data_IF_126881458187
#
_entry.id   IF_126881458187
#
_cell.length_a   1.000
_cell.length_b   1.000
_cell.length_c   1.000
_cell.angle_alpha   90.00
_cell.angle_beta   90.00
_cell.angle_gamma   90.00
#
_symmetry.space_group_name_H-M   'P 1'
#
loop_
_entity.id
_entity.type
_entity.pdbx_description
1 polymer ?
#
# COMPACT_ATOMS: atom_id res chain seq x y z
N UNK A 1 0.02 -37.56 -7.56
CA UNK A 1 0.32 -37.15 -8.12
C UNK A 1 0.99 -37.56 -9.38
N UNK A 2 0.86 -36.76 -10.70
CA UNK A 2 1.67 -37.39 -11.87
C UNK A 2 2.77 -36.36 -11.50
N UNK A 3 3.96 -36.71 -11.46
CA UNK A 3 5.39 -36.18 -11.62
C UNK A 3 5.27 -35.48 -12.40
N UNK A 4 5.55 -34.26 -13.05
CA UNK A 4 5.72 -33.66 -14.08
C UNK A 4 7.41 -33.41 -14.15
N UNK A 5 7.75 -33.92 -15.85
CA UNK A 5 9.22 -33.94 -15.74
C UNK A 5 9.16 -33.08 -17.02
N UNK A 6 10.35 -32.38 -16.03
CA UNK A 6 11.05 -30.52 -16.49
C UNK A 6 11.87 -30.79 -17.79
N UNK A 7 11.69 -30.13 -18.81
CA UNK A 7 12.48 -29.97 -20.16
C UNK A 7 13.50 -29.88 -19.67
N UNK A 8 14.47 -30.42 -20.63
CA UNK A 8 16.29 -30.27 -19.99
C UNK A 8 16.70 -29.32 -21.54
N UNK A 9 17.45 -28.28 -21.54
CA UNK A 9 17.78 -27.68 -22.65
C UNK A 9 19.25 -28.37 -22.89
N UNK A 10 19.56 -29.20 -23.87
CA UNK A 10 20.59 -29.96 -24.47
C UNK A 10 21.83 -28.85 -24.77
N UNK A 11 21.50 -27.75 -24.68
CA UNK A 11 22.35 -26.34 -24.84
C UNK A 11 22.50 -25.17 -23.96
N UNK A 12 23.30 -24.08 -23.48
CA UNK A 12 22.85 -23.53 -22.58
C UNK A 12 22.63 -22.40 -23.41
N UNK A 13 21.18 -21.93 -22.60
CA UNK A 13 20.10 -20.96 -22.67
C UNK A 13 20.46 -19.42 -22.80
N UNK A 14 20.36 -18.87 -24.02
CA UNK A 14 20.53 -17.33 -23.96
C UNK A 14 19.11 -16.95 -24.35
N UNK A 15 18.24 -15.96 -22.99
CA UNK A 15 17.09 -15.47 -23.47
C UNK A 15 17.19 -13.94 -23.27
N UNK A 16 16.28 -13.17 -23.18
CA UNK A 16 15.69 -12.24 -22.87
C UNK A 16 14.87 -11.97 -22.24
N UNK A 17 14.08 -11.53 -21.00
CA UNK A 17 12.63 -12.05 -20.88
C UNK A 17 12.29 -10.50 -20.16
N UNK A 18 11.15 -9.90 -20.50
CA UNK A 18 10.74 -9.19 -20.06
C UNK A 18 9.86 -9.34 -18.87
N UNK A 19 10.69 -8.47 -17.73
CA UNK A 19 9.58 -8.36 -16.50
C UNK A 19 7.98 -7.95 -16.27
N UNK A 20 6.72 -8.74 -15.80
CA UNK A 20 6.03 -7.79 -15.22
C UNK A 20 6.91 -6.56 -14.20
N UNK A 21 6.07 -5.56 -14.51
CA UNK A 21 6.47 -4.40 -13.20
C UNK A 21 5.77 -5.20 -11.99
N UNK A 22 6.74 -4.20 -10.81
CA UNK A 22 6.58 -4.86 -9.46
C UNK A 22 5.45 -4.49 -8.75
N UNK A 23 4.63 -5.59 -8.56
CA UNK A 23 3.15 -5.34 -7.89
C UNK A 23 3.02 -4.37 -6.62
N UNK A 24 3.99 -4.69 -5.58
CA UNK A 24 4.54 -4.05 -4.31
C UNK A 24 4.74 -2.16 -4.81
N UNK A 25 5.87 -2.58 -5.54
CA UNK A 25 6.32 -1.21 -5.97
C UNK A 25 4.80 -0.49 -6.43
N UNK A 26 4.24 -0.47 -7.75
CA UNK A 26 3.20 -0.06 -8.60
C UNK A 26 2.03 -0.02 -7.17
N UNK A 27 1.34 -0.73 -6.11
CA UNK A 27 0.44 -0.23 -5.75
C UNK A 27 1.22 0.76 -4.63
N UNK A 28 2.06 1.42 -3.85
CA UNK A 28 2.98 2.24 -3.60
C UNK A 28 2.94 3.38 -4.27
N UNK A 29 2.91 3.20 -5.18
CA UNK A 29 3.10 4.78 -6.47
C UNK A 29 2.09 5.03 -6.59
N UNK A 30 1.12 4.28 -6.96
CA UNK A 30 -0.39 4.42 -6.90
C UNK A 30 -0.94 5.76 -5.66
N UNK A 31 -0.79 5.08 -4.50
CA UNK A 31 -0.89 5.68 -3.43
C UNK A 31 -0.69 6.89 -2.82
N UNK A 32 0.78 6.90 -3.49
CA UNK A 32 1.30 8.30 -3.14
C UNK A 32 1.06 9.68 -4.06
N UNK A 33 1.11 8.93 -5.79
CA UNK A 33 0.53 9.70 -6.64
C UNK A 33 -0.81 10.36 -6.43
N UNK A 34 -1.46 9.66 -6.17
CA UNK A 34 -3.14 9.89 -5.32
C UNK A 34 -2.98 10.92 -4.23
N UNK A 35 -1.76 10.97 -3.37
CA UNK A 35 -1.56 12.08 -2.05
C UNK A 35 -0.77 13.11 -2.28
N UNK A 36 -0.15 12.96 -3.71
CA UNK A 36 0.54 14.23 -3.98
C UNK A 36 -0.25 15.38 -4.03
N UNK A 37 0.71 16.74 -4.19
CA UNK A 37 0.79 17.50 -4.31
C UNK A 37 0.63 18.67 -5.87
N UNK A 38 1.09 17.50 -6.67
CA UNK A 38 1.20 17.57 -8.18
C UNK A 38 0.65 16.42 -8.71
N UNK A 39 0.29 16.41 -10.25
CA UNK A 39 0.70 15.68 -10.93
C UNK A 39 1.76 14.41 -11.08
N UNK A 40 1.73 12.95 -11.61
CA UNK A 40 2.95 11.97 -11.71
C UNK A 40 2.25 11.50 -12.87
N UNK A 41 3.58 10.61 -13.70
CA UNK A 41 3.49 9.94 -14.64
C UNK A 41 4.36 8.58 -14.17
N UNK A 42 3.26 7.55 -14.06
CA UNK A 42 4.07 5.87 -13.58
C UNK A 42 4.35 5.38 -15.52
N UNK A 43 5.08 4.95 -15.59
CA UNK A 43 5.63 3.69 -16.81
C UNK A 43 5.81 2.38 -15.91
N UNK A 44 5.72 1.50 -16.68
CA UNK A 44 5.70 0.00 -16.47
C UNK A 44 4.77 -0.54 -15.05
N UNK A 45 3.85 -0.09 -15.06
CA UNK A 45 2.83 -0.31 -13.83
C UNK A 45 2.43 -1.63 -14.11
N UNK A 46 2.10 -2.46 -13.06
CA UNK A 46 1.78 -4.12 -13.40
C UNK A 46 0.16 -4.24 -13.54
N UNK A 47 -0.05 -4.45 -14.57
CA UNK A 47 -1.57 -4.99 -15.22
C UNK A 47 -1.90 -6.12 -14.61
N UNK A 48 -2.56 -6.27 -13.27
CA UNK A 48 -3.13 -7.26 -12.63
C UNK A 48 -4.28 -6.51 -12.07
N UNK A 49 -5.11 -7.94 -11.36
CA UNK A 49 -6.10 -7.89 -10.62
C UNK A 49 -6.13 -6.11 -9.43
N UNK A 50 -4.99 -7.09 -9.05
CA UNK A 50 -5.03 -6.11 -7.31
C UNK A 50 -4.43 -4.57 -7.56
N UNK A 51 -3.59 -4.59 -8.82
CA UNK A 51 -3.50 -3.19 -9.26
C UNK A 51 -4.62 -2.39 -9.97
N UNK A 52 -5.57 -2.91 -10.76
CA UNK A 52 -6.86 -3.02 -11.13
C UNK A 52 -7.83 -2.31 -9.90
N UNK A 53 -7.81 -3.35 -9.28
CA UNK A 53 -8.52 -2.76 -8.04
C UNK A 53 -8.00 -1.56 -7.05
N UNK A 54 -6.48 -1.41 -7.15
CA UNK A 54 -6.26 -0.43 -6.52
C UNK A 54 -6.42 1.40 -7.62
N UNK A 55 -6.77 1.05 -8.83
CA UNK A 55 -6.82 2.06 -9.59
C UNK A 55 -8.49 2.37 -9.58
N UNK A 56 -9.13 1.34 -9.23
CA UNK A 56 -10.49 1.59 -8.93
C UNK A 56 -11.01 2.47 -8.00
N UNK A 57 -10.15 1.87 -6.75
CA UNK A 57 -10.72 2.20 -5.50
C UNK A 57 -10.41 3.92 -5.52
N UNK A 58 -9.26 4.12 -6.09
CA UNK A 58 -8.29 5.44 -5.97
C UNK A 58 -9.39 6.58 -7.02
N UNK A 59 -9.71 5.96 -7.75
CA UNK A 59 -10.94 7.00 -8.88
C UNK A 59 -11.78 7.11 -7.99
N UNK A 60 -12.61 5.89 -7.75
CA UNK A 60 -13.27 6.13 -6.64
C UNK A 60 -13.57 7.45 -5.55
N UNK A 61 -12.28 7.87 -5.20
CA UNK A 61 -12.24 9.11 -4.78
C UNK A 61 -12.18 9.89 -5.62
N UNK A 62 -11.80 10.41 -7.08
CA UNK A 62 -12.03 11.32 -7.43
C UNK A 62 -10.96 11.83 -8.11
N UNK A 63 -9.55 10.28 -8.06
CA UNK A 63 -8.20 10.62 -8.36
C UNK A 63 -8.11 10.46 -10.16
N UNK A 64 -7.87 11.27 -10.91
CA UNK A 64 -7.79 11.40 -12.15
C UNK A 64 -6.80 10.52 -12.60
N UNK A 65 -6.96 9.07 -13.45
CA UNK A 65 -6.10 7.97 -13.62
C UNK A 65 -6.34 7.86 -14.98
N UNK A 66 -5.23 8.09 -16.20
CA UNK A 66 -5.53 7.90 -17.38
C UNK A 66 -4.19 6.50 -17.88
N UNK A 67 -5.04 5.73 -18.61
CA UNK A 67 -3.77 5.11 -19.25
C UNK A 67 -3.18 5.60 -20.42
N UNK A 68 -2.21 6.03 -20.90
CA UNK A 68 -1.88 6.79 -21.97
C UNK A 68 -1.02 5.83 -22.88
N UNK A 69 -0.56 4.26 -22.19
CA UNK A 69 0.60 3.32 -23.08
C UNK A 69 0.59 2.03 -22.37
N UNK A 70 1.10 1.41 -23.14
CA UNK A 70 1.26 -0.05 -22.56
C UNK A 70 3.08 -0.67 -22.54
N UNK A 71 3.80 -0.87 -22.20
CA UNK A 71 5.15 -1.31 -22.77
C UNK A 71 5.02 -2.75 -23.48
N UNK A 72 6.28 -3.49 -23.86
CA UNK A 72 6.33 -5.02 -24.52
C UNK A 72 6.01 -6.15 -23.25
N UNK A 73 5.79 -5.68 -22.58
CA UNK A 73 5.52 -6.66 -21.21
C UNK A 73 3.79 -6.49 -20.83
N UNK A 74 3.30 -5.28 -21.14
CA UNK A 74 1.78 -5.35 -21.74
C UNK A 74 1.92 -4.68 -20.33
N UNK A 75 2.50 -4.54 -19.41
CA UNK A 75 2.57 -3.33 -18.23
C UNK A 75 2.06 -1.75 -18.69
N UNK A 76 0.82 -1.33 -17.67
CA UNK A 76 0.60 -0.05 -17.89
C UNK A 76 1.53 1.19 -17.86
N UNK A 77 1.23 2.34 -18.71
CA UNK A 77 1.87 3.81 -18.30
C UNK A 77 0.33 4.48 -18.05
N UNK A 78 0.96 5.05 -17.20
CA UNK A 78 -0.19 5.84 -16.70
C UNK A 78 0.11 7.45 -15.99
N UNK A 79 -0.51 8.46 -16.59
CA UNK A 79 -1.07 9.93 -15.77
C UNK A 79 -2.16 9.80 -14.95
N UNK A 80 -1.42 10.45 -13.79
CA UNK A 80 -2.18 10.58 -12.48
C UNK A 80 -2.31 12.40 -12.33
N UNK A 81 -3.38 12.38 -12.23
CA UNK A 81 -3.88 13.80 -11.35
C UNK A 81 -4.34 13.79 -9.99
N UNK A 82 -3.74 13.87 -9.10
CA UNK A 82 -4.72 14.32 -7.73
C UNK A 82 -5.46 14.87 -7.52
N UNK A 83 -6.48 14.85 -6.80
CA UNK A 83 -7.84 15.75 -6.83
C UNK A 83 -7.92 15.35 -5.13
N UNK A 84 -9.13 16.60 -5.08
CA UNK A 84 -9.69 16.33 -3.75
C UNK A 84 -10.34 15.55 -3.12
N UNK A 85 -9.83 14.48 -2.27
CA UNK A 85 -10.51 13.19 -2.15
C UNK A 85 -11.70 13.50 -1.89
N UNK A 86 -13.03 12.92 -2.09
CA UNK A 86 -14.30 12.93 -2.06
C UNK A 86 -14.75 11.41 -2.06
N UNK A 87 -16.03 11.06 -1.11
CA UNK A 87 -16.36 9.69 -1.12
C UNK A 87 -17.43 10.70 -1.49
N UNK A 88 -18.79 9.46 -2.13
CA UNK A 88 -19.94 9.85 -2.65
C UNK A 88 -20.65 10.68 -1.33
N UNK A 89 -21.35 11.55 -1.68
CA UNK A 89 -22.28 12.47 -0.94
C UNK A 89 -23.47 11.80 -0.40
N UNK A 90 -24.06 10.85 -1.03
CA UNK A 90 -25.38 10.36 -0.96
C UNK A 90 -25.68 8.92 -0.49
N UNK A 91 -24.35 8.21 -0.78
CA UNK A 91 -24.47 6.63 -0.15
C UNK A 91 -22.74 6.37 0.44
N UNK A 92 -22.72 5.80 0.76
CA UNK A 92 -21.15 5.00 0.73
C UNK A 92 -20.37 4.70 -0.36
N UNK A 93 -19.49 4.83 -0.69
CA UNK A 93 -18.98 4.76 -1.59
C UNK A 93 -18.09 3.48 -1.46
N UNK A 94 -18.48 2.71 -2.28
CA UNK A 94 -17.98 1.36 -1.77
C UNK A 94 -16.99 0.68 -2.98
N UNK A 95 -15.61 -0.07 -1.67
CA UNK A 95 -14.41 -0.32 -2.09
C UNK A 95 -14.45 -2.23 -2.08
N UNK A 96 -14.21 -2.21 -3.43
CA UNK A 96 -13.77 -3.56 -3.26
C UNK A 96 -12.53 -3.79 -3.61
N UNK A 97 -11.95 -4.68 -2.61
CA UNK A 97 -10.44 -4.92 -1.98
C UNK A 97 -10.41 -6.62 -2.71
N UNK A 98 -11.16 -7.45 -3.80
CA UNK A 98 -11.15 -8.81 -3.84
C UNK A 98 -10.36 -9.29 -2.97
N UNK A 99 -8.95 -10.05 -3.06
CA UNK A 99 -8.26 -10.53 -2.30
C UNK A 99 -6.96 -9.63 -2.15
N UNK A 100 -6.61 -8.73 -2.63
CA UNK A 100 -5.19 -7.94 -2.73
C UNK A 100 -5.17 -7.31 -1.42
N UNK A 101 -4.34 -7.59 -0.95
CA UNK A 101 -3.79 -7.24 0.59
C UNK A 101 -3.33 -6.20 0.23
N UNK A 102 -2.59 -5.54 -0.36
CA UNK A 102 -2.49 -4.18 -0.45
C UNK A 102 -3.44 -3.05 -0.97
N UNK A 103 -4.59 -3.68 -1.51
CA UNK A 103 -5.74 -2.99 -1.53
C UNK A 103 -6.28 -2.40 -0.30
N UNK A 104 -6.68 -3.72 0.84
CA UNK A 104 -7.15 -3.51 1.57
C UNK A 104 -6.73 -3.05 3.42
N UNK A 105 -5.45 -2.90 2.94
CA UNK A 105 -4.62 -2.15 3.59
C UNK A 105 -3.84 -0.43 3.59
N UNK A 106 -4.24 -0.46 2.15
CA UNK A 106 -3.54 0.97 1.66
C UNK A 106 -4.31 2.08 1.46
N UNK A 107 -5.60 1.25 1.58
CA UNK A 107 -7.00 2.38 0.67
C UNK A 107 -7.60 3.24 2.12
N UNK A 108 -7.60 2.36 3.24
CA UNK A 108 -8.32 2.55 4.57
C UNK A 108 -7.84 3.93 5.03
N UNK A 109 -6.60 4.91 5.18
CA UNK A 109 -5.81 5.88 5.10
C UNK A 109 -6.44 6.68 3.71
N UNK A 110 -6.71 6.47 2.72
CA UNK A 110 -6.91 7.47 1.57
C UNK A 110 -8.34 7.58 1.80
N UNK A 111 -9.21 6.70 2.25
CA UNK A 111 -10.53 7.13 2.62
C UNK A 111 -10.81 7.55 3.40
N UNK A 112 -10.38 7.82 5.07
CA UNK A 112 -10.38 8.43 5.55
C UNK A 112 -9.87 10.12 5.35
N UNK A 113 -9.28 10.30 4.51
CA UNK A 113 -8.79 11.95 4.01
C UNK A 113 -9.88 12.19 3.04
N UNK A 114 -10.77 11.10 2.16
CA UNK A 114 -12.06 11.91 1.51
C UNK A 114 -13.30 12.19 2.37
N UNK A 115 -13.70 13.32 2.00
CA UNK A 115 -14.57 13.25 2.60
C UNK A 115 -16.27 12.65 2.52
N UNK A 116 -16.68 11.94 3.30
CA UNK A 116 -17.61 11.04 2.94
C UNK A 116 -17.27 9.62 3.25
N UNK A 117 -18.42 9.20 3.27
CA UNK A 117 -18.66 7.54 4.19
C UNK A 117 -17.99 6.65 2.69
N UNK A 118 -16.95 5.55 2.97
CA UNK A 118 -16.27 4.44 2.20
C UNK A 118 -16.65 3.14 2.75
N UNK A 119 -17.23 2.25 1.87
CA UNK A 119 -17.66 0.69 2.77
C UNK A 119 -16.72 -0.18 1.81
N UNK A 120 -15.93 -0.84 2.97
CA UNK A 120 -15.05 -1.96 2.38
C UNK A 120 -15.45 -3.32 2.30
N UNK A 121 -15.54 -4.25 1.05
CA UNK A 121 -15.74 -5.38 1.54
C UNK A 121 -14.74 -5.87 0.24
N UNK A 122 -14.74 -7.22 0.52
CA UNK A 122 -14.02 -8.32 -0.82
C UNK A 122 -14.48 -9.83 -1.15
N UNK A 123 -13.90 -10.23 -1.52
CA UNK A 123 -13.67 -11.73 -1.65
C UNK A 123 -13.82 -12.34 -0.20
N UNK A 124 -14.68 -14.04 -0.25
CA UNK A 124 -14.63 -14.58 1.12
C UNK A 124 -13.78 -15.13 2.20
N UNK A 125 -12.33 -15.01 1.06
CA UNK A 125 -11.05 -15.11 1.63
C UNK A 125 -10.54 -14.29 2.04
N UNK A 126 -10.57 -12.90 1.38
CA UNK A 126 -10.40 -11.35 2.19
C UNK A 126 -10.74 -11.10 3.48
N UNK A 127 -11.81 -11.59 3.80
CA UNK A 127 -13.07 -11.41 4.74
C UNK A 127 -12.86 -12.22 5.92
N UNK A 128 -11.49 -13.16 6.05
CA UNK A 128 -10.44 -14.11 7.03
C UNK A 128 -9.67 -13.45 7.17
N UNK A 129 -9.04 -12.63 6.60
CA UNK A 129 -7.81 -11.66 6.84
C UNK A 129 -8.13 -10.91 7.98
N UNK A 130 -6.91 -10.63 9.62
CA UNK A 130 -6.95 -9.80 10.16
C UNK A 130 -6.33 -8.29 9.51
N UNK A 131 -7.42 -7.35 10.13
CA UNK A 131 -7.53 -6.25 10.03
C UNK A 131 -7.47 -5.35 11.38
N UNK A 132 -7.88 -5.85 12.16
CA UNK A 132 -7.84 -5.21 13.87
C UNK A 132 -6.42 -4.10 14.00
N UNK A 133 -5.38 -5.11 13.80
CA UNK A 133 -4.45 -4.12 14.05
C UNK A 133 -4.27 -2.56 13.24
N UNK A 134 -4.55 -2.83 12.16
CA UNK A 134 -4.54 -1.48 11.26
C UNK A 134 -5.89 -0.32 11.43
N UNK A 135 -7.06 -1.18 11.84
CA UNK A 135 -8.07 -0.17 11.76
C UNK A 135 -8.26 0.16 13.46
N UNK A 136 -7.55 -0.39 14.15
CA UNK A 136 -6.90 0.08 15.37
C UNK A 136 -6.47 0.99 15.44
N UNK A 137 -4.72 1.26 14.83
CA UNK A 137 -3.93 2.26 14.62
C UNK A 137 -4.45 3.56 13.77
N UNK A 138 -5.66 3.29 12.93
CA UNK A 138 -5.97 4.29 12.28
C UNK A 138 -7.02 5.23 13.05
N UNK A 139 -7.94 4.43 14.18
CA UNK A 139 -8.42 5.36 15.20
C UNK A 139 -7.43 6.05 16.14
N UNK A 140 -6.59 5.31 16.74
CA UNK A 140 -5.52 6.19 17.67
C UNK A 140 -5.00 7.58 16.94
N UNK A 141 -4.94 7.48 15.52
CA UNK A 141 -4.65 8.83 14.42
C UNK A 141 -5.89 9.57 14.32
N UNK A 142 -6.61 8.93 15.08
CA UNK A 142 -8.04 10.33 14.74
C UNK A 142 -9.07 9.57 13.59
N UNK A 143 -9.28 8.44 12.63
CA UNK A 143 -10.24 8.49 11.50
C UNK A 143 -11.33 7.49 12.79
N UNK A 144 -12.38 7.84 12.14
CA UNK A 144 -13.81 7.81 12.51
C UNK A 144 -13.78 5.92 11.72
N UNK A 145 -14.18 4.69 12.51
CA UNK A 145 -14.62 3.27 11.53
C UNK A 145 -15.36 2.45 12.61
N UNK A 146 -15.95 2.13 11.44
CA UNK A 146 -17.27 0.99 12.14
C UNK A 146 -16.59 -0.15 11.61
N UNK A 147 -16.38 -1.35 12.82
CA UNK A 147 -15.61 -2.51 11.94
C UNK A 147 -15.88 -3.73 13.01
N UNK A 148 -15.50 -4.82 12.48
CA UNK A 148 -14.89 -5.91 13.35
C UNK A 148 -13.65 -6.65 13.24
N UNK A 149 -12.87 -5.66 13.58
CA UNK A 149 -11.03 -6.32 13.12
C UNK A 149 -11.12 -6.82 11.70
N UNK A 150 -12.09 -6.79 10.70
CA UNK A 150 -12.31 -7.07 9.78
C UNK A 150 -12.85 -7.00 8.58
N UNK A 151 -13.04 -7.32 7.24
CA UNK A 151 -14.01 -7.28 6.27
C UNK A 151 -15.42 -7.68 6.75
N UNK A 152 -16.56 -7.13 6.40
CA UNK A 152 -16.87 -5.20 5.72
C UNK A 152 -16.64 -4.55 7.04
N UNK A 153 -16.00 -3.39 6.50
CA UNK A 153 -15.96 -2.06 7.58
C UNK A 153 -16.08 -0.95 6.93
N UNK A 154 -16.73 -0.05 7.64
CA UNK A 154 -17.24 1.29 7.13
C UNK A 154 -15.79 2.72 7.65
N UNK A 155 -15.63 3.33 6.81
CA UNK A 155 -15.15 4.55 7.38
C UNK A 155 -15.40 5.69 7.27
N UNK A 156 -16.04 7.06 8.22
CA UNK A 156 -16.68 8.21 7.77
C UNK A 156 -15.39 8.72 7.61
N UNK A 157 -14.98 9.38 6.39
CA UNK A 157 -13.54 10.47 5.74
C UNK A 157 -14.42 11.82 6.15
N UNK A 158 -13.60 12.20 7.10
CA UNK A 158 -13.13 13.96 7.48
C UNK A 158 -12.73 14.56 6.59
N UNK A 159 -11.63 14.03 5.45
CA UNK A 159 -11.42 15.06 5.15
C UNK A 159 -9.53 15.28 5.60
N UNK A 160 -9.33 14.91 6.40
CA UNK A 160 -8.11 14.98 7.41
C UNK A 160 -7.83 13.86 8.46
N UNK A 161 -6.54 13.89 9.01
CA UNK A 161 -6.53 12.23 9.86
C UNK A 161 -5.54 13.43 10.44
N UNK A 162 -5.99 13.47 12.09
CA UNK A 162 -5.14 14.10 13.23
C UNK A 162 -3.38 13.87 13.28
N UNK A 163 -3.07 12.85 13.13
CA UNK A 163 -1.86 12.13 13.16
C UNK A 163 -1.38 11.71 14.38
N UNK A 164 -0.08 11.74 14.97
CA UNK A 164 0.21 11.33 16.07
C UNK A 164 1.26 10.05 16.32
N UNK A 165 1.35 9.32 17.45
CA UNK A 165 1.57 8.20 17.96
C UNK A 165 0.67 7.24 18.03
N UNK A 166 1.38 6.06 17.10
CA UNK A 166 0.84 4.89 17.51
C UNK A 166 1.65 3.73 17.17
N UNK A 167 0.96 2.88 18.53
CA UNK A 167 1.55 1.62 18.96
C UNK A 167 0.70 0.94 18.83
N UNK A 168 1.78 -0.25 17.47
CA UNK A 168 0.96 -1.62 17.17
C UNK A 168 2.02 -2.71 16.87
N UNK A 169 1.38 -3.79 17.33
CA UNK A 169 2.28 -5.18 16.68
C UNK A 169 1.73 -5.70 15.29
N UNK A 170 3.16 -5.18 14.48
CA UNK A 170 3.44 -5.72 12.79
C UNK A 170 4.00 -7.10 13.16
N UNK A 171 3.87 -8.12 13.80
CA UNK A 171 4.53 -9.12 13.62
C UNK A 171 3.80 -10.12 12.60
N UNK A 172 2.76 -10.11 12.50
CA UNK A 172 1.51 -10.51 11.47
C UNK A 172 1.70 -10.26 10.23
N UNK A 173 2.06 -9.09 9.71
CA UNK A 173 2.44 -8.21 8.20
C UNK A 173 2.89 -6.98 8.33
N UNK A 174 4.11 -6.93 7.51
CA UNK A 174 4.27 -5.12 7.71
C UNK A 174 4.05 -4.07 7.02
N UNK A 175 2.65 -4.70 5.92
CA UNK A 175 1.74 -4.05 5.49
C UNK A 175 1.14 -2.87 6.35
N UNK A 176 1.10 -3.38 7.51
CA UNK A 176 0.44 -2.71 8.51
C UNK A 176 1.36 -1.29 9.38
N UNK A 177 2.22 -1.22 9.10
CA UNK A 177 3.49 -0.14 9.13
C UNK A 177 3.58 0.52 8.14
N UNK A 178 3.72 -0.23 6.32
CA UNK A 178 3.59 0.22 5.08
C UNK A 178 2.21 1.11 4.99
N UNK A 179 1.21 1.01 5.29
CA UNK A 179 -0.17 1.38 5.07
C UNK A 179 -0.03 3.28 5.97
N UNK A 180 0.28 3.00 7.14
CA UNK A 180 0.14 3.94 7.89
C UNK A 180 1.43 5.12 7.77
N UNK A 181 2.59 4.68 6.94
CA UNK A 181 3.69 5.41 6.18
C UNK A 181 3.38 5.79 5.31
N UNK A 182 2.65 5.33 4.10
CA UNK A 182 2.23 6.03 2.93
C UNK A 182 1.36 7.14 2.90
N UNK A 183 0.52 7.31 4.26
CA UNK A 183 -0.09 8.30 4.73
C UNK A 183 0.26 9.49 5.76
N UNK A 184 1.36 9.13 5.97
CA UNK A 184 1.57 9.98 7.70
C UNK A 184 1.94 11.21 7.02
N UNK A 185 2.52 11.46 6.22
CA UNK A 185 3.05 13.11 5.43
C UNK A 185 1.45 13.76 5.23
N UNK A 186 0.75 13.10 5.14
CA UNK A 186 -0.36 13.64 5.01
C UNK A 186 -1.21 14.51 6.47
N UNK A 187 -1.04 13.75 7.23
CA UNK A 187 -1.81 13.92 8.56
C UNK A 187 -1.35 15.45 8.92
N UNK A 188 -2.37 15.99 9.95
CA UNK A 188 -2.02 17.22 10.75
C UNK A 188 -0.70 17.52 11.24
N UNK A 189 -0.47 16.34 11.86
CA UNK A 189 0.77 16.31 13.29
C UNK A 189 1.50 15.21 12.50
N UNK A 190 1.61 14.63 11.45
CA UNK A 190 2.76 13.25 10.91
C UNK A 190 1.76 11.97 11.88
N UNK A 191 3.09 11.46 11.77
CA UNK A 191 2.68 9.76 12.12
C UNK A 191 3.99 9.20 13.20
N UNK A 192 4.23 9.05 14.28
CA UNK A 192 5.00 8.67 14.71
C UNK A 192 5.07 6.60 15.00
N UNK A 193 5.19 5.45 13.89
CA UNK A 193 4.65 4.35 13.61
C UNK A 193 5.51 4.26 14.98
N UNK A 194 5.30 2.51 15.98
CA UNK A 194 6.49 2.22 16.59
C UNK A 194 5.74 0.65 17.04
N UNK A 195 6.67 -0.24 16.41
CA UNK A 195 6.37 -1.32 16.47
C UNK A 195 6.50 -2.40 17.62
N UNK A 196 5.41 -2.86 18.37
CA UNK A 196 5.87 -3.52 19.67
C UNK A 196 5.14 -4.80 19.61
N UNK A 197 5.93 -5.99 19.76
CA UNK A 197 5.39 -7.38 19.40
C UNK A 197 4.57 -7.68 20.53
N UNK A 198 3.07 -8.13 20.73
CA UNK A 198 2.64 -8.70 21.40
C UNK A 198 2.79 -9.85 22.61
N UNK A 199 4.11 -10.53 22.36
CA UNK A 199 4.30 -11.54 22.64
C UNK A 199 5.75 -11.05 23.34
N UNK A 200 5.85 -10.74 24.14
CA UNK A 200 6.84 -10.25 24.75
C UNK A 200 7.49 -11.09 25.82
N UNK A 201 6.67 -12.37 25.95
CA UNK A 201 6.94 -13.71 26.83
C UNK A 201 7.98 -15.25 26.45
N UNK A 202 8.27 -15.20 24.70
CA UNK A 202 8.16 -16.67 24.42
C UNK A 202 9.43 -16.00 23.58
N UNK A 203 10.47 -16.47 24.05
CA UNK A 203 11.39 -16.68 23.09
C UNK A 203 11.58 -16.10 21.35
N UNK A 204 11.16 -14.82 21.15
CA UNK A 204 11.62 -14.19 20.12
C UNK A 204 12.42 -13.81 19.96
N UNK A 205 13.38 -14.42 18.90
CA UNK A 205 14.95 -13.88 19.36
C UNK A 205 15.23 -12.57 18.55
N UNK A 206 14.35 -12.51 17.48
CA UNK A 206 14.40 -11.53 17.14
C UNK A 206 13.05 -10.08 16.74
N UNK A 207 12.51 -9.04 17.76
CA UNK A 207 11.59 -8.23 17.49
C UNK A 207 11.25 -7.61 16.14
N UNK A 208 12.23 -7.71 15.32
CA UNK A 208 11.67 -6.88 14.38
C UNK A 208 10.65 -7.27 13.92
N UNK A 209 9.93 -6.39 13.06
CA UNK A 209 9.15 -6.53 11.90
C UNK A 209 9.22 -7.53 10.73
N UNK A 210 8.53 -8.50 10.77
CA UNK A 210 8.42 -9.62 10.03
C UNK A 210 8.69 -8.20 8.09
N UNK A 211 9.51 -8.98 7.44
CA UNK A 211 9.67 -8.66 5.86
C UNK A 211 10.00 -7.18 5.94
N UNK A 212 11.10 -6.67 6.67
CA UNK A 212 11.39 -5.53 6.88
C UNK A 212 11.54 -4.53 5.70
N UNK A 213 12.64 -5.67 4.50
CA UNK A 213 12.73 -4.81 3.41
C UNK A 213 11.28 -4.29 2.63
N UNK A 214 10.16 -4.25 2.85
CA UNK A 214 8.79 -3.92 2.69
C UNK A 214 8.79 -2.98 3.20
N UNK A 215 9.16 -2.89 4.43
CA UNK A 215 9.04 -1.05 4.98
C UNK A 215 9.95 -0.20 4.20
N UNK A 216 11.39 -0.75 4.56
CA UNK A 216 12.65 0.06 3.78
C UNK A 216 12.02 0.37 2.25
N UNK A 217 11.37 -0.54 1.32
CA UNK A 217 10.86 -0.34 -0.24
C UNK A 217 9.47 0.73 0.45
N UNK A 218 8.67 1.00 1.25
CA UNK A 218 7.87 2.21 1.47
C UNK A 218 8.59 3.47 1.86
N UNK A 219 9.80 3.33 2.90
CA UNK A 219 10.46 4.42 2.79
C UNK A 219 11.17 4.88 1.51
N UNK A 220 11.68 4.50 1.04
CA UNK A 220 12.11 4.77 -0.13
C UNK A 220 12.02 5.08 -1.44
N UNK A 221 10.29 4.88 -1.81
CA UNK A 221 8.99 5.19 -2.56
C UNK A 221 8.71 6.18 -1.53
N UNK A 222 9.02 6.66 -0.17
CA UNK A 222 8.46 8.24 0.35
C UNK A 222 9.68 8.94 -0.39
N UNK A 223 10.62 8.57 -0.34
CA UNK A 223 12.09 9.45 -0.50
C UNK A 223 12.18 10.05 -1.63
N UNK A 224 11.49 9.14 -2.71
CA UNK A 224 11.02 9.38 -4.22
C UNK A 224 10.24 10.83 -4.52
N UNK A 225 9.27 10.24 -3.40
CA UNK A 225 8.11 11.87 -3.20
C UNK A 225 8.91 12.70 -2.66
N UNK A 226 10.10 12.78 -1.92
CA UNK A 226 10.68 14.09 -1.38
C UNK A 226 10.04 14.16 0.32
N UNK A 227 9.69 13.04 0.54
CA UNK A 227 8.94 12.43 1.98
C UNK A 227 10.21 12.27 3.08
N UNK A 228 10.79 12.51 3.95
CA UNK A 228 11.75 12.11 4.60
C UNK A 228 10.77 11.11 5.84
N UNK A 229 11.63 10.13 5.77
CA UNK A 229 11.18 8.85 7.22
C UNK A 229 12.55 8.99 8.03
N UNK A 230 12.22 9.20 9.03
CA UNK A 230 13.30 8.73 10.18
C UNK A 230 12.93 7.29 11.00
N UNK A 231 13.78 6.60 10.97
CA UNK A 231 13.39 5.53 11.37
C UNK A 231 14.80 5.19 12.86
N UNK A 232 13.98 4.71 14.27
CA UNK A 232 15.11 4.51 15.04
C UNK A 232 14.78 2.85 15.26
N UNK A 233 16.09 2.62 15.80
CA UNK A 233 16.28 1.10 16.23
C UNK A 233 16.11 1.12 17.97
N UNK A 234 16.73 1.87 18.31
CA UNK A 234 17.38 2.08 19.73
C UNK A 234 16.65 1.53 20.92
N UNK A 235 15.47 1.00 20.58
CA UNK A 235 14.74 0.27 21.90
C UNK A 235 13.70 -0.42 20.94
N UNK A 236 12.88 -0.11 20.12
CA UNK A 236 11.83 -0.90 19.44
C UNK A 236 12.15 -0.17 17.57
N UNK A 237 11.91 -0.84 16.91
CA UNK A 237 11.11 -0.67 15.43
C UNK A 237 10.46 0.51 15.52
N UNK A 238 11.01 2.34 15.09
CA UNK A 238 10.58 2.93 14.93
C UNK A 238 10.31 4.25 13.80
N UNK A 239 9.44 4.12 13.36
CA UNK A 239 9.48 4.93 12.13
C UNK A 239 8.52 6.67 12.48
N UNK A 240 9.38 7.41 11.57
CA UNK A 240 8.60 9.31 12.18
C UNK A 240 8.70 9.71 10.36
N UNK A 241 7.35 10.47 10.64
CA UNK A 241 6.96 11.16 9.49
C UNK A 241 6.45 12.55 9.89
N UNK A 242 7.28 13.79 9.76
CA UNK A 242 6.78 15.14 9.91
C UNK A 242 4.78 15.15 8.73
N UNK A 243 4.51 16.15 9.12
CA UNK A 243 3.92 16.38 8.07
C UNK A 243 4.82 17.19 6.97
N UNK A 244 4.38 16.77 5.38
CA UNK A 244 4.91 17.82 4.22
C UNK A 244 4.53 17.12 2.76
N UNK A 245 4.86 18.02 1.75
CA UNK A 245 4.47 17.84 1.09
C UNK A 245 4.80 16.52 0.28
N UNK A 246 4.04 16.02 -0.57
CA UNK A 246 4.08 14.37 -1.02
C UNK A 246 4.08 15.39 -2.88
N UNK A 247 5.76 14.95 -3.30
CA UNK A 247 5.79 15.91 -5.17
C UNK A 247 5.03 14.56 -5.35
N UNK A 248 4.88 15.22 -7.05
CA UNK A 248 4.61 13.88 -7.91
C UNK A 248 5.78 13.65 -8.73
N UNK A 249 5.61 13.06 -9.01
CA UNK A 249 6.87 12.05 -9.72
C UNK A 249 6.52 11.64 -11.18
N UNK A 250 8.02 11.15 -12.32
CA UNK A 250 7.86 10.98 -13.36
C UNK A 250 9.15 9.57 -13.51
N UNK A 251 8.48 8.70 -13.29
CA UNK A 251 8.65 6.93 -12.69
C UNK A 251 8.68 6.00 -13.80
N UNK A 252 9.36 5.31 -13.67
CA UNK A 252 9.49 3.73 -14.09
C UNK A 252 9.41 2.61 -13.18
N UNK A 253 8.17 1.98 -13.06
CA UNK A 253 8.08 0.79 -12.22
C UNK A 253 9.29 -0.30 -12.17
N UNK A 254 10.34 -0.98 -11.95
CA UNK A 254 11.23 -1.31 -12.09
C UNK A 254 10.40 -3.11 -12.01
N UNK A 255 11.21 -3.75 -12.85
CA UNK A 255 10.82 -5.43 -13.10
C UNK A 255 10.48 -6.19 -11.83
N UNK A 256 9.53 -7.21 -11.59
CA UNK A 256 9.36 -7.79 -10.67
C UNK A 256 10.27 -8.79 -10.26
N UNK A 257 11.26 -8.93 -9.68
CA UNK A 257 12.65 -9.88 -9.72
C UNK A 257 11.98 -11.20 -8.82
N UNK A 258 10.75 -11.03 -7.80
CA UNK A 258 10.56 -12.54 -7.55
C UNK A 258 9.51 -12.87 -8.58
N UNK A 259 8.96 -12.29 -9.72
CA UNK A 259 8.70 -13.18 -10.46
C UNK A 259 9.59 -13.58 -11.10
N UNK A 260 11.05 -13.07 -11.47
CA UNK A 260 12.31 -13.75 -12.68
C UNK A 260 12.68 -15.14 -11.51
N UNK A 261 12.40 -15.70 -10.48
CA UNK A 261 12.86 -16.23 -9.36
C UNK A 261 12.95 -18.00 -10.59
N UNK A 262 12.07 -18.16 -10.96
CA UNK A 262 11.88 -18.93 -11.83
C UNK A 262 12.55 -19.76 -13.39
N UNK A 263 13.15 -18.18 -13.86
CA UNK A 263 14.26 -18.22 -14.73
C UNK A 263 15.50 -18.75 -14.20
N UNK A 264 15.64 -18.38 -13.04
CA UNK A 264 17.37 -18.55 -12.85
C UNK A 264 17.71 -19.92 -11.75
#
# INVERSE_FOLDING_TARGET
>A
MTDWEAISANQPISASIALPGSKSLSNRELILCALADSPSTLRGVLDARDTQLMIEGLRSFGVQIEETGRDSAGNLDLDITPHFLRASPSSPTVINVGLAGTVMRFLPPVAAFARGDSYFDGDAAARKRPMATLLEALKDLGCDIEDRGRLPFLIHGSGHIRGGEVVLDASKSSQFVSALLLSAARCDAGATIRHVPAELGRTASDPRVPSLPHVEMTSNTLAEHGVTVRRSTASQDSWHVDPQNINGVNLLIEGDLSNATPFF
#
